data_IF_298650885006
#
_entry.id   IF_298650885006
#
_cell.length_a   1.000
_cell.length_b   1.000
_cell.length_c   1.000
_cell.angle_alpha   90.00
_cell.angle_beta   90.00
_cell.angle_gamma   90.00
#
_symmetry.space_group_name_H-M   'P 1'
#
loop_
_entity.id
_entity.type
_entity.pdbx_description
1 polymer ?
#
# COMPACT_ATOMS: atom_id res chain seq x y z
N UNK A 1 -8.18 14.16 10.13
CA UNK A 1 -8.34 14.91 8.80
C UNK A 1 -7.76 14.79 7.84
N UNK A 2 -9.02 13.84 6.75
CA UNK A 2 -8.35 13.82 5.35
C UNK A 2 -8.45 14.87 5.05
N UNK A 3 -6.82 15.12 4.36
CA UNK A 3 -6.16 15.68 3.67
C UNK A 3 -7.44 16.30 2.24
N UNK A 4 -7.71 17.90 1.59
CA UNK A 4 -8.45 17.81 0.51
C UNK A 4 -7.27 17.32 -0.71
N UNK A 5 -7.51 16.73 -1.92
CA UNK A 5 -7.33 16.44 -2.86
C UNK A 5 -7.86 17.15 -3.94
N UNK A 6 -6.85 17.74 -5.14
CA UNK A 6 -7.53 18.48 -6.42
C UNK A 6 -7.66 17.34 -7.16
N UNK A 7 -8.09 15.94 -7.11
CA UNK A 7 -8.26 15.34 -8.35
C UNK A 7 -9.59 14.36 -8.49
N UNK A 8 -9.93 13.86 -9.55
CA UNK A 8 -11.10 13.59 -10.30
C UNK A 8 -11.93 13.03 -8.79
N UNK A 9 -13.21 12.17 -8.72
CA UNK A 9 -13.82 11.12 -7.70
C UNK A 9 -13.08 9.92 -8.37
N UNK A 10 -12.52 9.07 -7.12
CA UNK A 10 -11.89 7.76 -7.81
C UNK A 10 -13.02 7.35 -8.54
N UNK A 11 -12.45 6.84 -9.51
CA UNK A 11 -13.37 5.99 -10.48
C UNK A 11 -13.50 3.83 -9.97
N UNK A 12 -14.48 3.74 -9.97
CA UNK A 12 -14.76 1.99 -10.05
C UNK A 12 -14.21 1.51 -11.30
N UNK A 13 -14.11 2.07 -12.32
CA UNK A 13 -13.14 1.14 -13.55
C UNK A 13 -11.95 1.27 -12.66
N UNK A 14 -11.34 2.04 -12.60
CA UNK A 14 -10.13 2.13 -12.04
C UNK A 14 -9.67 1.05 -11.06
N UNK A 15 -10.40 0.83 -10.18
CA UNK A 15 -9.64 0.21 -8.97
C UNK A 15 -10.40 -1.36 -9.56
N UNK A 16 -11.22 -1.75 -10.28
CA UNK A 16 -11.80 -3.13 -11.05
C UNK A 16 -10.41 -3.17 -12.01
N UNK A 17 -9.81 -1.83 -12.50
CA UNK A 17 -8.49 -2.50 -12.96
C UNK A 17 -7.07 -2.95 -12.21
N UNK A 18 -6.59 -2.35 -11.24
CA UNK A 18 -5.90 -2.24 -10.15
C UNK A 18 -6.10 -4.21 -9.67
N UNK A 19 -7.45 -4.09 -9.06
CA UNK A 19 -8.03 -5.16 -8.45
C UNK A 19 -7.44 -6.02 -9.46
N UNK A 20 -8.22 -6.35 -10.57
CA UNK A 20 -7.66 -7.31 -11.80
C UNK A 20 -6.26 -7.83 -12.04
N UNK A 21 -5.53 -6.80 -12.89
CA UNK A 21 -4.31 -6.27 -13.29
C UNK A 21 -3.08 -6.70 -11.88
N UNK A 22 -3.54 -6.59 -10.79
CA UNK A 22 -2.64 -6.23 -9.55
C UNK A 22 -2.78 -7.76 -8.39
N UNK A 23 -3.89 -7.00 -7.65
CA UNK A 23 -4.15 -7.75 -6.45
C UNK A 23 -4.22 -9.22 -6.70
N UNK A 24 -5.58 -9.47 -7.85
CA UNK A 24 -6.32 -10.74 -7.60
C UNK A 24 -5.21 -11.93 -7.94
N UNK A 25 -3.66 -11.35 -8.68
CA UNK A 25 -2.52 -11.78 -8.83
C UNK A 25 -1.99 -12.34 -7.76
N UNK A 26 -1.72 -11.91 -6.87
CA UNK A 26 -1.20 -12.01 -5.70
C UNK A 26 -1.47 -12.93 -4.57
N UNK A 27 -0.52 -14.51 -4.84
CA UNK A 27 -1.29 -15.64 -4.19
C UNK A 27 -1.22 -15.10 -2.90
N UNK A 28 -0.29 -14.35 -1.86
CA UNK A 28 -1.05 -14.38 -0.48
C UNK A 28 -2.27 -13.12 -0.05
N UNK A 29 -2.29 -12.52 -1.08
CA UNK A 29 -3.96 -12.10 -1.04
C UNK A 29 -5.15 -13.01 -1.35
N UNK A 30 -5.84 -12.80 -0.33
CA UNK A 30 -7.22 -13.83 0.20
C UNK A 30 -8.68 -13.23 -0.48
N UNK A 31 -8.98 -11.83 -0.20
CA UNK A 31 -9.96 -10.74 -0.46
C UNK A 31 -9.49 -9.39 -1.11
N UNK A 32 -10.29 -9.12 -1.51
CA UNK A 32 -10.01 -7.22 -2.35
C UNK A 32 -11.08 -7.04 -1.99
N UNK A 33 -11.25 -6.22 -1.55
CA UNK A 33 -13.11 -5.57 -1.53
C UNK A 33 -12.83 -3.72 -1.81
N UNK A 34 -13.95 -3.52 -2.27
CA UNK A 34 -14.06 -1.84 -2.56
C UNK A 34 -14.96 -0.86 -1.56
N UNK A 35 -14.31 0.03 -1.44
CA UNK A 35 -14.50 0.73 -0.16
C UNK A 35 -15.26 1.64 -0.85
N UNK A 36 -16.57 2.12 -0.41
CA UNK A 36 -18.02 0.99 0.61
C UNK A 36 -18.45 0.22 -0.20
N UNK A 37 -18.04 0.34 -1.85
CA UNK A 37 -19.12 -0.73 -2.42
C UNK A 37 -18.34 -0.81 -3.98
N UNK A 38 -18.50 -1.34 -5.02
CA UNK A 38 -17.96 -1.66 -6.16
C UNK A 38 -18.67 -0.30 -7.52
N UNK A 39 -19.88 0.17 -6.78
CA UNK A 39 -20.19 1.27 -7.68
C UNK A 39 -19.80 2.36 -7.25
N UNK A 40 -19.39 2.70 -5.46
CA UNK A 40 -18.94 4.22 -5.27
C UNK A 40 -17.29 4.11 -4.71
N UNK A 41 -16.67 3.09 -5.48
CA UNK A 41 -15.45 2.99 -4.73
C UNK A 41 -14.52 4.42 -4.18
N UNK A 42 -14.29 3.79 -3.35
CA UNK A 42 -13.16 5.35 -2.67
C UNK A 42 -11.63 4.88 -2.96
N UNK A 43 -11.71 3.43 -2.12
CA UNK A 43 -10.52 2.86 -2.26
C UNK A 43 -11.12 0.92 -2.30
N UNK A 44 -9.20 0.70 -2.35
CA UNK A 44 -9.67 -0.97 -2.36
C UNK A 44 -8.76 -1.33 -0.81
N UNK A 45 -9.90 -2.32 -0.42
CA UNK A 45 -8.53 -2.95 0.87
C UNK A 45 -8.83 -4.41 0.41
N UNK A 46 -6.87 -4.73 0.48
CA UNK A 46 -6.57 -6.59 0.18
C UNK A 46 -6.82 -6.56 1.32
N UNK A 47 -6.59 -7.96 1.82
CA UNK A 47 -6.60 -9.00 3.05
C UNK A 47 -5.59 -9.72 2.46
N UNK A 48 -4.59 -10.19 3.21
CA UNK A 48 -3.41 -11.08 3.13
C UNK A 48 -3.97 -12.41 4.09
N UNK A 49 -3.67 -13.49 3.69
CA UNK A 49 -3.63 -15.05 4.57
C UNK A 49 -2.16 -15.58 5.09
N UNK A 50 -2.30 -14.79 6.47
CA UNK A 50 -0.56 -14.44 7.35
C UNK A 50 -0.14 -15.66 7.47
N UNK A 51 -0.66 -16.89 7.01
CA UNK A 51 -0.33 -17.91 6.73
C UNK A 51 0.82 -18.40 5.25
N UNK A 52 0.40 -17.36 4.58
CA UNK A 52 1.14 -17.17 3.06
C UNK A 52 2.22 -16.40 2.74
N UNK A 53 1.87 -15.87 4.56
CA UNK A 53 3.34 -14.51 4.43
C UNK A 53 4.45 -15.45 4.85
N UNK A 54 5.77 -14.87 4.47
CA UNK A 54 7.05 -15.28 4.84
C UNK A 54 7.91 -14.31 5.21
N UNK A 55 8.38 -14.26 7.00
CA UNK A 55 7.19 -15.35 7.53
C UNK A 55 6.35 -15.00 7.94
N UNK A 56 5.56 -16.10 8.21
CA UNK A 56 3.94 -16.08 8.99
C UNK A 56 3.77 -15.01 9.86
N UNK A 57 2.95 -14.09 9.84
CA UNK A 57 2.64 -13.21 11.05
C UNK A 57 1.57 -13.11 12.06
N UNK A 58 0.78 -14.34 11.85
CA UNK A 58 0.00 -14.29 12.95
C UNK A 58 -1.50 -15.12 12.51
N UNK A 59 -2.57 -15.22 13.43
CA UNK A 59 -3.73 -15.50 13.25
C UNK A 59 -4.69 -14.20 12.51
N UNK A 60 -4.29 -12.92 12.55
CA UNK A 60 -5.05 -11.91 12.30
C UNK A 60 -4.67 -11.62 10.33
N UNK A 61 -5.64 -10.93 10.09
CA UNK A 61 -5.29 -11.05 8.48
C UNK A 61 -4.18 -9.68 8.86
N UNK A 62 -3.13 -9.61 7.92
CA UNK A 62 -2.61 -8.26 7.87
C UNK A 62 -3.50 -7.28 6.25
N UNK A 63 -3.55 -5.98 6.60
CA UNK A 63 -4.15 -5.62 5.11
C UNK A 63 -3.38 -4.55 4.61
N UNK A 64 -3.94 -4.27 2.89
CA UNK A 64 -3.27 -3.52 2.12
C UNK A 64 -4.68 -2.85 1.74
N UNK A 65 -4.70 -0.91 2.27
CA UNK A 65 -5.33 -0.09 1.38
C UNK A 65 -4.91 0.72 0.26
N UNK A 66 -5.70 0.74 -0.39
CA UNK A 66 -5.05 1.73 -1.79
C UNK A 66 -6.05 2.67 -1.90
N UNK A 67 -5.21 4.10 -1.77
CA UNK A 67 -6.42 5.42 -2.09
C UNK A 67 -5.66 6.14 -3.16
N UNK A 68 -5.95 6.25 -4.39
CA UNK A 68 -5.90 6.60 -5.39
C UNK A 68 -6.64 7.80 -6.66
N UNK A 69 -5.99 8.91 -6.75
CA UNK A 69 -6.68 9.97 -6.94
C UNK A 69 -5.83 10.72 -8.74
N UNK A 70 -6.72 10.21 -9.79
CA UNK A 70 -5.97 10.47 -10.75
C UNK A 70 -5.89 11.99 -11.41
N UNK A 71 -4.98 12.57 -11.53
CA UNK A 71 -4.93 14.32 -11.88
C UNK A 71 -3.76 14.90 -12.54
N UNK A 72 -3.35 16.19 -12.63
CA UNK A 72 -2.70 16.80 -13.65
C UNK A 72 -2.02 17.61 -12.76
N UNK A 73 -0.23 17.83 -12.67
CA UNK A 73 0.59 17.09 -13.45
C UNK A 73 0.75 15.61 -12.95
N UNK A 74 0.47 15.32 -12.16
CA UNK A 74 0.48 13.83 -11.30
C UNK A 74 -0.09 13.37 -10.30
N UNK A 75 -0.80 12.05 -10.69
CA UNK A 75 -1.40 11.48 -9.47
C UNK A 75 -1.01 11.53 -8.21
N UNK A 76 -2.02 11.70 -7.24
CA UNK A 76 -1.93 11.81 -6.30
C UNK A 76 -2.83 9.98 -5.23
N UNK A 77 -1.52 9.43 -4.64
CA UNK A 77 -1.88 8.22 -3.75
C UNK A 77 -1.40 8.16 -2.78
N UNK A 78 -1.95 7.02 -1.70
CA UNK A 78 -1.40 6.52 -0.43
C UNK A 78 -1.99 4.82 -0.11
N UNK A 79 -0.68 4.32 -0.41
CA UNK A 79 -0.83 2.68 -0.14
C UNK A 79 -0.18 2.80 1.23
N UNK A 80 -1.23 1.57 1.91
CA UNK A 80 -0.59 1.21 3.19
C UNK A 80 -0.53 -0.19 3.35
N UNK A 81 0.45 -0.47 4.02
CA UNK A 81 -0.09 -2.25 4.69
C UNK A 81 0.30 -2.26 6.01
N UNK A 82 -0.62 -2.91 6.67
CA UNK A 82 -0.51 -2.76 8.14
C UNK A 82 -1.09 -4.34 8.98
N UNK A 83 -0.26 -4.86 9.73
CA UNK A 83 0.15 -5.76 9.87
C UNK A 83 -0.55 -5.92 11.60
N UNK A 84 -1.66 -6.67 12.02
CA UNK A 84 -2.21 -6.44 13.05
C UNK A 84 -1.48 -6.88 14.44
N UNK A 85 -0.73 -8.29 13.73
CA UNK A 85 -0.05 -9.03 14.54
C UNK A 85 1.50 -8.91 15.17
N UNK A 86 2.14 -7.63 14.67
CA UNK A 86 3.35 -7.21 14.45
C UNK A 86 3.51 -6.02 15.18
N UNK A 87 2.24 -5.12 14.75
CA UNK A 87 2.13 -3.69 14.94
C UNK A 87 2.72 -2.91 13.94
N UNK A 88 3.17 -3.52 12.39
CA UNK A 88 4.37 -3.28 11.61
C UNK A 88 3.24 -2.61 10.83
N UNK A 89 3.92 -1.16 10.18
CA UNK A 89 2.85 -0.42 9.36
C UNK A 89 3.87 -0.11 8.25
N UNK A 90 3.67 -0.14 7.02
CA UNK A 90 4.34 0.29 5.86
C UNK A 90 3.57 1.29 4.66
N UNK A 91 3.93 2.49 4.44
CA UNK A 91 3.17 3.74 3.44
C UNK A 91 4.08 3.75 2.29
N UNK A 92 3.43 3.88 1.16
CA UNK A 92 4.03 4.13 0.04
C UNK A 92 2.97 5.42 -0.27
N UNK A 93 3.43 6.86 -0.21
CA UNK A 93 2.80 8.19 -0.67
C UNK A 93 3.37 9.04 -1.70
N UNK A 94 2.29 9.35 -3.22
CA UNK A 94 2.44 10.30 -3.54
C UNK A 94 1.53 11.80 -3.16
N UNK A 95 2.16 12.29 -2.02
CA UNK A 95 1.57 13.53 -1.63
C UNK A 95 2.08 14.61 -1.55
N UNK A 96 1.63 15.82 -0.85
CA UNK A 96 2.04 16.60 -0.28
C UNK A 96 2.52 17.03 0.88
N UNK A 97 2.44 15.65 1.81
CA UNK A 97 2.63 15.43 3.92
C UNK A 97 4.38 15.70 3.84
N UNK A 98 5.32 15.41 3.03
CA UNK A 98 6.37 15.69 3.01
C UNK A 98 7.66 16.13 1.74
N UNK A 99 6.82 17.19 1.16
CA UNK A 99 7.49 17.89 -0.03
C UNK A 99 9.38 17.49 0.13
N UNK A 100 10.08 17.74 1.20
CA UNK A 100 11.54 17.68 1.25
C UNK A 100 11.95 16.12 1.02
N UNK A 101 10.78 15.27 1.08
CA UNK A 101 11.34 13.66 0.73
C UNK A 101 11.04 13.63 -1.04
N UNK A 102 10.88 14.33 -2.11
CA UNK A 102 10.75 14.55 -3.23
C UNK A 102 9.17 14.36 -3.62
N UNK A 103 8.94 13.61 -4.57
CA UNK A 103 7.60 13.88 -4.83
C UNK A 103 6.91 12.29 -4.70
N UNK A 104 7.55 11.23 -3.98
CA UNK A 104 7.30 10.30 -3.35
C UNK A 104 8.12 10.06 -2.19
N UNK A 105 7.03 9.20 -1.28
CA UNK A 105 8.25 8.50 -0.15
C UNK A 105 7.69 7.51 0.30
N UNK A 106 8.85 6.43 0.95
CA UNK A 106 8.51 5.31 1.74
C UNK A 106 8.11 5.80 3.46
N UNK A 107 7.24 5.32 4.19
CA UNK A 107 7.34 5.20 6.03
C UNK A 107 7.34 3.91 6.26
N UNK A 108 7.82 3.60 7.24
CA UNK A 108 7.42 2.86 8.20
C UNK A 108 7.46 3.14 9.34
N UNK A 109 6.63 1.96 10.62
CA UNK A 109 6.85 2.33 11.68
C UNK A 109 6.77 0.65 12.67
N UNK A 110 7.49 0.51 13.26
CA UNK A 110 7.12 -0.99 14.15
C UNK A 110 7.62 -0.56 15.74
N UNK A 111 6.81 -0.70 16.50
CA UNK A 111 7.40 -1.10 17.96
C UNK A 111 7.28 0.71 18.05
N UNK A 112 9.05 1.05 18.77
CA UNK A 112 9.35 2.77 18.95
C UNK A 112 10.64 3.07 17.62
N UNK A 113 10.75 1.91 16.93
CA UNK A 113 11.12 2.50 15.67
C UNK A 113 10.08 3.05 14.34
N UNK A 114 10.70 4.22 13.36
CA UNK A 114 9.53 4.80 12.13
C UNK A 114 10.91 5.24 11.42
N UNK A 115 11.20 5.36 10.74
CA UNK A 115 11.70 5.91 8.78
C UNK A 115 10.86 6.35 8.04
N UNK A 116 11.55 7.12 7.23
CA UNK A 116 10.67 7.79 6.30
C UNK A 116 12.30 8.03 5.10
N UNK A 117 11.88 8.08 3.65
CA UNK A 117 12.78 8.30 2.70
C UNK A 117 11.92 8.95 1.67
N UNK A 118 12.46 9.73 0.85
CA UNK A 118 12.17 9.58 -0.68
C UNK A 118 12.86 8.10 -1.93
N UNK A 119 11.25 7.84 -2.26
CA UNK A 119 11.47 7.13 -3.25
C UNK A 119 11.35 7.24 -4.57
N UNK A 120 11.89 6.48 -5.79
CA UNK A 120 11.01 6.62 -7.22
C UNK A 120 10.80 5.22 -8.00
N UNK A 121 9.57 5.11 -8.43
CA UNK A 121 9.02 4.04 -9.67
C UNK A 121 9.65 3.93 -10.63
N UNK A 122 10.18 3.05 -11.51
CA UNK A 122 10.29 2.34 -12.68
C UNK A 122 9.47 3.04 -13.44
N UNK A 123 8.00 2.60 -12.74
CA UNK A 123 6.74 2.45 -13.81
C UNK A 123 6.22 4.10 -13.79
N UNK A 124 5.38 4.35 -14.70
CA UNK A 124 4.57 5.71 -14.36
C UNK A 124 2.99 5.22 -14.37
N UNK A 125 2.75 3.67 -15.03
CA UNK A 125 1.17 3.34 -14.82
C UNK A 125 1.21 3.20 -13.35
N UNK A 126 -0.48 2.82 -12.91
CA UNK A 126 -0.80 2.52 -11.81
C UNK A 126 -0.60 1.42 -11.09
N UNK A 127 -0.87 0.36 -12.49
CA UNK A 127 -0.66 -0.94 -12.25
C UNK A 127 0.10 -1.61 -11.95
N UNK A 128 1.70 -0.97 -12.56
CA UNK A 128 3.04 -0.88 -12.41
C UNK A 128 3.60 -0.57 -11.10
N UNK A 129 3.22 0.40 -10.77
CA UNK A 129 3.25 1.08 -9.82
C UNK A 129 2.82 0.30 -8.43
N UNK A 130 1.49 -0.34 -8.38
CA UNK A 130 1.57 -1.29 -7.25
C UNK A 130 1.94 -2.43 -7.43
N UNK A 131 2.27 -2.80 -8.41
CA UNK A 131 2.82 -3.92 -8.56
C UNK A 131 4.37 -3.97 -8.28
N UNK A 132 5.20 -3.16 -8.33
CA UNK A 132 6.69 -2.81 -7.80
C UNK A 132 5.85 -2.71 -6.11
N UNK A 133 5.07 -1.71 -5.58
CA UNK A 133 5.16 -1.67 -4.23
C UNK A 133 4.81 -3.05 -3.40
N UNK A 134 3.45 -4.07 -4.51
CA UNK A 134 3.47 -5.07 -3.59
C UNK A 134 4.87 -6.24 -3.35
N UNK A 135 5.66 -6.21 -5.08
CA UNK A 135 6.88 -6.82 -4.56
C UNK A 135 7.86 -6.73 -3.74
N UNK A 136 8.53 -5.64 -3.73
CA UNK A 136 9.12 -4.54 -2.76
C UNK A 136 8.23 -4.76 -1.35
N UNK A 137 7.32 -4.60 -0.58
CA UNK A 137 6.33 -5.17 0.40
C UNK A 137 6.86 -6.87 1.01
N UNK A 138 6.52 -7.74 -0.10
CA UNK A 138 6.88 -9.24 0.05
C UNK A 138 8.28 -9.23 0.08
N UNK A 139 9.23 -9.22 -0.95
CA UNK A 139 10.61 -9.70 -1.27
C UNK A 139 11.59 -8.95 -0.50
N UNK A 140 11.49 -7.06 0.23
CA UNK A 140 12.21 -6.14 0.86
C UNK A 140 11.66 -6.07 2.13
N UNK A 141 10.70 -4.98 1.98
CA UNK A 141 10.17 -4.36 2.82
C UNK A 141 9.76 -5.26 4.39
N UNK A 142 9.15 -6.01 4.34
CA UNK A 142 8.21 -7.13 5.45
C UNK A 142 9.74 -7.78 6.00
N UNK A 143 10.80 -8.35 5.22
CA UNK A 143 11.97 -9.27 5.86
C UNK A 143 13.12 -8.39 6.42
N UNK A 144 13.20 -6.95 5.54
CA UNK A 144 14.12 -5.94 6.31
C UNK A 144 13.52 -5.18 7.61
N UNK A 145 11.84 -4.81 7.60
CA UNK A 145 11.84 -3.84 8.87
C UNK A 145 10.71 -4.27 9.71
N UNK A 146 9.89 -5.32 9.36
CA UNK A 146 9.23 -5.66 9.66
C UNK A 146 9.56 -6.37 11.35
N UNK A 147 10.62 -7.19 11.00
CA UNK A 147 11.72 -8.41 11.87
C UNK A 147 12.93 -7.48 12.67
N UNK A 148 12.82 -5.94 12.19
CA UNK A 148 14.36 -6.00 12.38
C UNK A 148 14.83 -5.87 13.80
N UNK A 149 13.52 -6.32 15.12
CA UNK A 149 13.88 -5.89 16.18
C UNK A 149 13.98 -7.23 16.96
N UNK A 150 13.59 -8.28 16.46
CA UNK A 150 13.95 -9.65 16.60
C UNK A 150 15.54 -9.90 17.10
N UNK A 151 15.95 -9.36 18.04
CA UNK A 151 17.37 -10.16 18.27
C UNK A 151 17.34 -11.21 18.55
N UNK A 152 18.36 -12.22 17.89
CA UNK A 152 18.21 -13.35 18.29
C UNK A 152 18.22 -14.23 19.71
#
# INVERSE_FOLDING_TARGET
MSVPHPGGDPNANFYAQLKRDVLDRVPQITTVEFVPDDIEAKQLRARFDPARLDPSTGPESPELSIKWYRQEPHDWFRINYTDPNTGFHAGWHQDEDHPDLGRTHFQYSVADTEDRWGITFEHETPSLILWEIVEELLEDVRPTYQYANEEP
#
